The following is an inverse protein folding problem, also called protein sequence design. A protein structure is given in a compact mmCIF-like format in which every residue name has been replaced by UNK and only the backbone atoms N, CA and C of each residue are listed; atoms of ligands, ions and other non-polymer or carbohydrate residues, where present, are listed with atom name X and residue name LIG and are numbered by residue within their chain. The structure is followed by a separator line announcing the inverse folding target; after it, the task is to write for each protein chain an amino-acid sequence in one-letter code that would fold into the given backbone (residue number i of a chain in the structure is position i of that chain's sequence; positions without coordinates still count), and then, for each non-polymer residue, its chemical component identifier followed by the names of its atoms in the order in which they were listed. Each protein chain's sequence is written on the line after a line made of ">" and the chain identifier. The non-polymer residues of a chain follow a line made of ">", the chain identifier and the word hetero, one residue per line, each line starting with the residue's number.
data_IF_254359897936
#
_entry.id   IF_254359897936
#
_cell.length_a   1.000
_cell.length_b   1.000
_cell.length_c   1.000
_cell.angle_alpha   90.00
_cell.angle_beta   90.00
_cell.angle_gamma   90.00
#
_symmetry.space_group_name_H-M   'P 1'
#
loop_
_entity.id
_entity.type
_entity.pdbx_description
1 polymer ?
#
# COMPACT_ATOMS: atom_id res chain seq x y z
N UNK A 1 -2.73 48.20 -11.27
CA UNK A 1 -1.96 46.50 -12.08
C UNK A 1 -1.44 46.26 -10.99
N UNK A 2 -0.17 46.45 -9.72
CA UNK A 2 0.34 45.51 -9.13
C UNK A 2 -0.42 44.95 -8.33
N UNK A 3 -1.11 45.59 -7.69
CA UNK A 3 -1.73 44.48 -6.94
C UNK A 3 -2.53 43.38 -6.97
N UNK A 4 -3.21 43.87 -8.52
CA UNK A 4 -3.82 42.26 -8.94
C UNK A 4 -2.92 41.09 -9.28
N UNK A 5 -1.23 41.51 -9.33
CA UNK A 5 -0.55 40.80 -9.87
C UNK A 5 0.37 40.06 -8.62
N UNK A 6 0.09 40.86 -8.10
CA UNK A 6 0.25 39.88 -6.43
C UNK A 6 -0.64 39.45 -5.73
N UNK A 7 -1.91 39.46 -5.68
CA UNK A 7 -2.39 38.64 -5.57
C UNK A 7 -3.31 37.08 -5.87
N UNK A 8 -2.42 37.23 -7.70
CA UNK A 8 -2.39 36.23 -8.46
C UNK A 8 -0.96 35.38 -8.45
N UNK A 9 -0.42 35.85 -7.94
CA UNK A 9 1.46 35.38 -7.37
C UNK A 9 0.59 34.48 -5.92
N UNK A 10 0.51 34.73 -4.89
CA UNK A 10 -0.08 33.96 -3.95
C UNK A 10 -0.88 33.31 -3.91
N UNK A 11 -1.77 33.23 -4.60
CA UNK A 11 -2.95 32.03 -5.06
C UNK A 11 -2.43 30.89 -5.69
N UNK A 12 -1.20 31.38 -6.51
CA UNK A 12 -0.96 30.34 -7.31
C UNK A 12 0.30 29.86 -6.08
N UNK A 13 0.85 30.37 -5.54
CA UNK A 13 1.99 29.86 -4.64
C UNK A 13 1.43 29.10 -3.54
N UNK A 14 -0.10 29.37 -2.51
CA UNK A 14 -0.75 28.45 -2.16
C UNK A 14 -1.08 27.42 -2.42
N UNK A 15 -1.67 27.25 -3.78
CA UNK A 15 -2.57 25.97 -4.54
C UNK A 15 -1.45 25.26 -4.69
N UNK A 16 0.03 25.28 -5.09
CA UNK A 16 1.05 24.90 -5.17
C UNK A 16 1.77 24.33 -4.19
N UNK A 17 1.99 24.92 -2.75
CA UNK A 17 2.09 24.46 -1.51
C UNK A 17 0.79 23.34 -1.15
N UNK A 18 -0.88 23.78 -1.23
CA UNK A 18 -1.38 22.60 -0.76
C UNK A 18 -1.39 21.50 -1.63
N UNK A 19 -1.41 21.56 -3.05
CA UNK A 19 -1.48 20.29 -3.80
C UNK A 19 -0.32 19.47 -3.41
N UNK A 20 0.96 19.97 -3.15
CA UNK A 20 2.59 19.17 -2.79
C UNK A 20 2.21 18.47 -1.27
N UNK A 21 1.49 19.53 0.07
CA UNK A 21 1.00 18.75 1.05
C UNK A 21 0.40 18.04 0.87
N UNK A 22 -0.88 18.04 0.43
CA UNK A 22 -1.73 16.99 -0.31
C UNK A 22 -1.58 15.36 -0.49
N UNK A 23 -0.47 15.83 -1.54
CA UNK A 23 0.21 14.31 -2.09
C UNK A 23 1.60 13.73 -0.94
N UNK A 24 2.46 14.80 -0.70
CA UNK A 24 3.35 13.71 0.40
C UNK A 24 2.24 13.42 1.61
N UNK A 25 1.34 13.65 1.58
CA UNK A 25 0.43 12.99 2.84
C UNK A 25 -0.23 11.51 2.53
N UNK A 26 -0.75 11.86 1.60
CA UNK A 26 -0.95 10.99 0.62
C UNK A 26 -0.29 9.53 0.41
N UNK A 27 0.81 10.37 -0.18
CA UNK A 27 2.19 8.71 -0.35
C UNK A 27 2.73 8.06 1.34
N UNK A 28 2.33 9.44 1.97
CA UNK A 28 2.68 8.71 3.48
C UNK A 28 2.00 7.70 4.05
N UNK A 29 0.57 7.33 3.76
CA UNK A 29 -1.01 7.10 4.34
C UNK A 29 -0.16 5.39 3.30
N UNK A 30 0.18 5.78 2.11
CA UNK A 30 0.16 4.38 1.37
C UNK A 30 1.56 3.73 1.66
N UNK A 31 2.60 4.56 2.19
CA UNK A 31 3.71 3.75 2.19
C UNK A 31 3.31 3.16 4.16
N UNK A 32 2.48 3.72 4.92
CA UNK A 32 2.10 3.03 5.79
C UNK A 32 1.57 2.05 6.11
N UNK A 33 0.52 1.79 4.52
CA UNK A 33 -0.14 0.28 4.35
C UNK A 33 0.74 -0.96 3.83
N UNK A 34 2.02 -0.17 3.40
CA UNK A 34 2.61 -0.63 2.65
C UNK A 34 3.81 -1.52 4.52
N UNK A 35 4.29 -1.41 5.11
CA UNK A 35 5.31 -1.27 5.97
C UNK A 35 4.91 -1.26 7.93
N UNK A 36 3.40 -0.67 8.13
CA UNK A 36 3.29 -0.82 9.58
C UNK A 36 2.66 -2.39 9.69
N UNK A 37 2.97 -3.12 10.85
CA UNK A 37 2.13 -4.16 11.28
C UNK A 37 0.50 -4.20 11.03
N UNK A 38 -0.44 -5.35 10.70
CA UNK A 38 -1.35 -5.35 9.99
C UNK A 38 -2.57 -4.68 11.52
N UNK A 39 -1.99 -5.61 12.44
CA UNK A 39 -2.92 -5.19 13.64
C UNK A 39 -2.92 -3.55 13.49
N UNK A 40 -2.11 -2.54 13.65
CA UNK A 40 -2.29 -1.48 13.72
C UNK A 40 -2.47 -0.69 12.10
N UNK A 41 -2.45 -0.87 10.80
CA UNK A 41 -3.12 -0.73 9.92
C UNK A 41 -4.46 -0.41 10.04
N UNK A 42 -5.14 -2.04 10.07
CA UNK A 42 -6.75 -2.22 10.67
C UNK A 42 -6.86 -0.93 11.43
N UNK A 43 -6.43 -0.72 12.42
CA UNK A 43 -6.82 0.39 13.30
C UNK A 43 -6.57 1.52 12.98
N UNK A 44 -6.16 2.07 12.08
CA UNK A 44 -5.75 3.14 11.57
C UNK A 44 -7.16 3.41 10.10
N UNK A 45 -7.21 1.94 9.40
CA UNK A 45 -8.40 2.33 8.52
C UNK A 45 -9.78 2.26 9.11
N UNK A 46 -9.80 1.63 10.26
CA UNK A 46 -11.04 1.65 10.71
C UNK A 46 -11.34 3.19 11.58
N UNK A 47 -9.86 3.64 12.26
CA UNK A 47 -10.11 5.54 12.62
C UNK A 47 -10.31 6.19 11.37
N UNK A 48 -9.64 6.00 10.36
CA UNK A 48 -9.99 6.94 8.73
C UNK A 48 -11.39 6.91 8.59
N UNK A 49 -11.85 5.75 8.34
CA UNK A 49 -13.42 5.26 8.09
C UNK A 49 -14.36 5.72 9.01
N UNK A 50 -14.32 6.02 10.44
CA UNK A 50 -15.20 6.42 11.51
C UNK A 50 -14.86 8.07 10.96
N UNK A 51 -13.79 9.11 10.94
CA UNK A 51 -13.57 10.23 10.54
C UNK A 51 -14.43 10.38 9.23
N UNK A 52 -14.55 9.69 8.33
CA UNK A 52 -15.17 10.06 7.08
C UNK A 52 -16.62 9.72 7.47
N UNK A 53 -17.00 8.82 8.13
CA UNK A 53 -18.77 8.53 8.39
C UNK A 53 -19.32 9.73 9.83
N UNK A 54 -18.05 10.57 10.19
CA UNK A 54 -18.57 11.65 11.01
C UNK A 54 -18.44 12.76 10.33
N UNK A 55 -17.47 12.87 9.36
CA UNK A 55 -17.84 13.91 8.19
C UNK A 55 -18.96 13.97 7.06
N UNK A 56 -19.10 12.74 6.66
CA UNK A 56 -20.38 12.84 6.09
C UNK A 56 -21.63 13.23 7.25
N UNK A 57 -21.89 12.61 7.72
CA UNK A 57 -22.97 13.32 9.30
C UNK A 57 -22.53 15.05 9.24
N UNK A 58 -21.78 15.14 9.12
CA UNK A 58 -21.79 16.69 9.92
C UNK A 58 -22.26 17.71 8.21
N UNK A 59 -21.95 16.95 7.32
CA UNK A 59 -22.01 17.36 5.86
C UNK A 59 -23.61 17.49 5.61
N UNK A 60 -24.60 16.36 6.35
CA UNK A 60 -25.71 16.04 6.43
C UNK A 60 -26.33 17.54 7.00
N UNK A 61 -26.09 17.94 8.21
CA UNK A 61 -26.57 18.38 9.27
C UNK A 61 -26.49 20.35 8.44
N UNK A 62 -25.25 20.34 8.10
CA UNK A 62 -24.47 21.47 7.64
C UNK A 62 -25.58 21.69 6.59
N UNK A 63 -26.33 21.03 5.50
CA UNK A 63 -26.88 21.33 4.47
C UNK A 63 -28.40 21.95 5.13
N UNK A 64 -29.09 21.76 5.97
CA UNK A 64 -29.85 22.43 6.67
C UNK A 64 -30.26 24.06 6.72
N UNK A 65 -28.74 24.20 6.74
CA UNK A 65 -28.24 25.33 7.04
C UNK A 65 -28.01 26.56 6.01
N UNK A 66 -28.66 27.52 5.57
CA UNK A 66 -28.78 28.39 4.98
C UNK A 66 -27.82 29.64 5.10
N UNK A 67 -27.91 30.41 3.94
CA UNK A 67 -27.31 31.86 3.56
C UNK A 67 -25.84 31.84 3.67
N UNK A 68 -24.69 32.42 4.01
CA UNK A 68 -23.07 32.37 3.59
C UNK A 68 -22.37 31.36 4.61
N UNK A 69 -23.15 31.39 6.14
CA UNK A 69 -22.48 30.71 7.27
C UNK A 69 -22.04 29.23 6.68
N UNK A 70 -23.91 28.58 6.10
CA UNK A 70 -24.20 27.54 5.89
C UNK A 70 -23.15 27.02 4.89
N UNK A 71 -22.91 27.81 3.91
CA UNK A 71 -22.16 27.77 2.59
C UNK A 71 -20.40 26.97 3.14
N UNK A 72 -20.28 28.21 3.98
CA UNK A 72 -18.75 28.04 4.56
C UNK A 72 -18.38 26.99 5.02
N UNK A 73 -19.71 26.19 6.08
CA UNK A 73 -19.31 25.37 6.32
C UNK A 73 -19.40 24.26 5.79
N UNK A 74 -20.01 23.81 4.80
CA UNK A 74 -20.20 22.64 4.11
C UNK A 74 -18.76 22.81 2.71
N UNK A 75 -19.00 23.83 2.82
CA UNK A 75 -17.35 24.32 1.89
C UNK A 75 -16.17 23.70 2.46
N UNK A 76 -15.78 23.91 3.98
CA UNK A 76 -14.38 23.36 4.97
C UNK A 76 -15.07 21.92 5.14
N UNK A 77 -16.08 21.82 5.45
CA UNK A 77 -16.27 20.21 5.90
C UNK A 77 -15.80 19.02 4.04
N UNK A 78 -16.43 19.82 2.98
CA UNK A 78 -15.99 19.31 2.01
C UNK A 78 -14.81 18.99 1.58
N UNK A 79 -13.67 19.69 1.48
CA UNK A 79 -12.75 19.65 1.41
C UNK A 79 -11.62 18.43 2.70
N UNK A 80 -12.28 18.91 4.10
CA UNK A 80 -12.02 17.64 4.98
C UNK A 80 -12.33 16.25 4.47
N UNK A 81 -13.44 15.67 4.24
CA UNK A 81 -14.42 15.44 3.76
C UNK A 81 -13.45 14.39 2.42
N UNK A 82 -13.25 14.76 1.90
CA UNK A 82 -12.65 14.72 0.13
C UNK A 82 -10.66 14.17 0.81
N UNK A 83 -9.92 14.88 1.81
CA UNK A 83 -9.08 14.22 2.12
C UNK A 83 -8.99 13.42 2.75
N UNK A 84 -9.89 13.02 3.55
CA UNK A 84 -10.02 11.76 4.39
C UNK A 84 -10.52 10.24 3.79
N UNK A 85 -11.05 10.85 2.92
CA UNK A 85 -11.59 9.53 2.16
C UNK A 85 -10.17 9.06 0.69
N UNK A 86 -10.07 10.16 0.56
CA UNK A 86 -7.95 9.97 0.05
C UNK A 86 -6.67 9.26 0.66
N UNK A 87 -6.80 9.56 2.25
CA UNK A 87 -6.27 8.93 2.80
C UNK A 87 -6.42 7.73 3.03
N UNK A 88 -7.59 7.36 3.10
CA UNK A 88 -8.18 6.30 3.73
C UNK A 88 -7.84 4.75 1.88
N UNK A 89 -8.51 5.79 1.23
CA UNK A 89 -7.79 5.29 -0.39
C UNK A 89 -6.63 4.80 -0.37
N UNK A 90 -5.45 5.78 -0.37
CA UNK A 90 -4.16 5.84 -0.35
C UNK A 90 -3.66 4.43 0.53
N UNK A 91 -4.15 4.46 1.97
CA UNK A 91 -3.41 3.21 2.94
C UNK A 91 -3.98 1.95 2.45
N UNK A 92 -5.43 2.11 2.02
CA UNK A 92 -5.66 0.74 1.46
C UNK A 92 -5.21 0.16 0.47
N UNK A 93 -4.94 1.09 -0.94
CA UNK A 93 -3.99 0.74 -1.28
C UNK A 93 -2.78 -0.15 -1.36
N UNK A 94 -2.12 0.93 -0.06
CA UNK A 94 -0.53 0.07 0.59
C UNK A 94 -0.94 -1.53 1.37
N UNK A 95 -1.95 -1.67 1.83
CA UNK A 95 -2.50 -2.70 2.20
C UNK A 95 -2.72 -3.65 0.98
N UNK A 96 -3.32 -3.98 0.11
CA UNK A 96 -3.53 -4.39 -0.92
C UNK A 96 -1.95 -4.79 -1.56
N UNK A 97 -1.33 -3.63 -1.94
CA UNK A 97 -0.17 -4.01 -2.69
C UNK A 97 0.51 -5.09 -1.65
N UNK A 98 0.66 -4.89 -0.14
CA UNK A 98 1.58 -5.71 0.25
C UNK A 98 1.09 -7.35 0.26
N UNK A 99 -0.71 -7.63 0.33
CA UNK A 99 -0.82 -9.06 0.20
C UNK A 99 0.07 -9.02 -0.90
N UNK A 100 -0.25 -8.40 -1.76
CA UNK A 100 -0.16 -8.96 -3.51
C UNK A 100 1.14 -9.74 -3.40
N UNK A 101 2.03 -9.10 -3.06
CA UNK A 101 3.55 -9.24 -2.99
C UNK A 101 3.91 -10.11 -1.57
N UNK A 102 3.09 -10.28 -0.98
CA UNK A 102 2.96 -11.73 -0.03
C UNK A 102 2.60 -12.96 -1.06
N UNK A 103 1.67 -13.21 -1.09
CA UNK A 103 1.34 -13.72 -2.33
C UNK A 103 2.05 -13.99 -3.76
N UNK A 104 2.71 -13.14 -4.24
CA UNK A 104 3.98 -13.51 -5.38
C UNK A 104 5.11 -13.68 -4.62
N UNK A 105 5.56 -12.89 -3.52
CA UNK A 105 6.46 -13.69 -2.91
C UNK A 105 6.46 -15.20 -2.16
N UNK A 106 5.67 -16.06 -2.59
CA UNK A 106 5.68 -17.37 -2.78
C UNK A 106 7.29 -17.37 -3.73
N UNK A 107 8.55 -17.92 -3.37
CA UNK A 107 9.59 -17.69 -3.77
C UNK A 107 9.80 -18.95 -5.03
N UNK A 108 9.51 -17.87 -6.54
CA UNK A 108 10.06 -18.90 -7.44
C UNK A 108 11.36 -19.61 -6.93
N UNK A 109 11.05 -20.80 -6.64
CA UNK A 109 12.39 -21.44 -6.04
C UNK A 109 13.18 -21.16 -7.42
N UNK A 110 14.40 -20.58 -7.29
CA UNK A 110 15.41 -20.76 -7.82
C UNK A 110 16.10 -22.19 -8.67
N UNK A 111 15.26 -22.04 -10.14
CA UNK A 111 15.59 -23.55 -10.27
C UNK A 111 16.92 -24.05 -10.18
N UNK A 112 16.84 -24.68 -8.61
CA UNK A 112 17.69 -25.33 -8.55
C UNK A 112 18.91 -25.84 -9.16
N UNK A 113 20.12 -24.82 -9.55
CA UNK A 113 21.03 -25.18 -10.69
C UNK A 113 21.57 -26.98 -10.56
N UNK A 114 21.00 -27.64 -11.29
CA UNK A 114 20.99 -29.02 -11.25
C UNK A 114 22.10 -29.34 -11.53
N UNK A 115 23.09 -29.64 -10.66
CA UNK A 115 24.53 -30.10 -11.13
C UNK A 115 24.68 -31.38 -11.21
N UNK A 116 24.68 -31.68 -12.62
CA UNK A 116 24.68 -32.78 -13.64
C UNK A 116 25.61 -33.81 -12.56
N UNK A 117 25.41 -34.69 -11.59
CA UNK A 117 26.25 -35.79 -11.30
C UNK A 117 26.09 -36.87 -12.05
N UNK A 118 26.51 -36.30 -13.54
CA UNK A 118 26.60 -37.93 -14.16
C UNK A 118 28.25 -38.49 -13.91
N UNK A 119 28.16 -39.58 -13.75
CA UNK A 119 29.56 -40.36 -13.42
C UNK A 119 29.93 -40.51 -12.10
N UNK A 120 29.16 -41.19 -10.81
CA UNK A 120 29.66 -41.72 -9.99
C UNK A 120 29.06 -43.13 -9.26
N UNK A 121 28.04 -43.52 -9.91
CA UNK A 121 27.58 -44.83 -9.34
C UNK A 121 27.78 -46.09 -10.19
N UNK A 122 28.89 -46.53 -10.48
CA UNK A 122 29.09 -47.23 -11.56
C UNK A 122 30.64 -48.40 -11.61
N UNK A 123 30.57 -48.19 -10.19
CA UNK A 123 31.70 -48.71 -9.42
C UNK A 123 31.71 -49.90 -8.28
N UNK A 124 30.75 -49.33 -8.05
CA UNK A 124 30.52 -49.65 -6.25
C UNK A 124 29.43 -51.45 -6.54
N UNK A 125 28.59 -51.43 -7.53
CA UNK A 125 27.77 -52.45 -7.70
C UNK A 125 28.42 -53.81 -9.01
N UNK A 126 29.35 -53.21 -9.41
CA UNK A 126 30.67 -54.19 -10.21
C UNK A 126 31.24 -55.06 -9.40
N UNK A 127 31.77 -54.69 -8.24
CA UNK A 127 32.56 -55.26 -7.11
C UNK A 127 31.55 -56.19 -6.38
N UNK A 128 30.37 -56.18 -6.09
CA UNK A 128 29.37 -57.05 -5.27
C UNK A 128 29.09 -58.06 -6.15
N UNK A 129 29.12 -58.37 -7.89
CA UNK A 129 28.61 -59.22 -8.65
C UNK A 129 29.88 -60.15 -8.81
N UNK A 130 31.29 -60.27 -8.72
CA UNK A 130 31.82 -61.24 -8.84
C UNK A 130 32.08 -61.87 -7.91
N UNK A 131 31.80 -61.41 -6.75
CA UNK A 131 31.92 -62.26 -5.17
C UNK A 131 30.96 -63.14 -4.75
N UNK A 132 30.00 -63.00 -5.81
CA UNK A 132 28.39 -64.28 -5.38
C UNK A 132 29.19 -65.24 -6.65
N UNK A 133 29.72 -65.36 -7.51
CA UNK A 133 30.06 -66.42 -8.76
C UNK A 133 31.03 -67.05 -8.31
N UNK A 134 31.79 -67.32 -6.90
CA UNK A 134 32.74 -68.13 -7.01
C UNK A 134 32.55 -68.97 -5.24
N UNK A 135 31.33 -69.14 -5.23
CA UNK A 135 30.91 -69.97 -4.30
C UNK A 135 29.89 -70.65 -4.03
N UNK A 136 29.64 -70.82 -5.57
CA UNK A 136 28.40 -72.35 -5.31
C UNK A 136 29.64 -72.58 -6.74
N UNK A 137 30.33 -73.48 -6.90
CA UNK A 137 30.67 -74.78 -7.26
C UNK A 137 32.09 -74.80 -7.63
#
# INVERSE_FOLDING_TARGET
>A
MELTNEIVLYRECAAKRDKELRRRLSDSEHKLGLSMPIEEVKERAAQLQSEVTSLERHMILASGIQGMEGFHQRWSLQGHLEDTERRLEALNQGIEKRKVNMIQGEPKRDPVRKKWVFGQISFALLLFRVSIYQSTF
#
